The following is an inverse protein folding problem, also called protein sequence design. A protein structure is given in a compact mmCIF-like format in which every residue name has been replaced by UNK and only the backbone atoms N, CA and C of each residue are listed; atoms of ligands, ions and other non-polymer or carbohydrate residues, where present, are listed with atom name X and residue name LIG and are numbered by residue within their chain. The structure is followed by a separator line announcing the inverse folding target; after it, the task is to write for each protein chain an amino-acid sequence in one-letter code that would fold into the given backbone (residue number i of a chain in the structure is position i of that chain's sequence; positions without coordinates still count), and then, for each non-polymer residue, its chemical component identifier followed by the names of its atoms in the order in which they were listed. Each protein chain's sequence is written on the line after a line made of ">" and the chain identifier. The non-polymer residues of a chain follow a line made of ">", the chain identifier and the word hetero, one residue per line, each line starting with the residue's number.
data_IF_255445141417
#
_entry.id   IF_255445141417
#
_cell.length_a   1.000
_cell.length_b   1.000
_cell.length_c   1.000
_cell.angle_alpha   90.00
_cell.angle_beta   90.00
_cell.angle_gamma   90.00
#
_symmetry.space_group_name_H-M   'P 1'
#
loop_
_entity.id
_entity.type
_entity.pdbx_description
1 polymer ?
#
# COMPACT_ATOMS: atom_id res chain seq x y z
N UNK A 1 -13.76 11.91 29.71
CA UNK A 1 -12.98 12.05 28.80
C UNK A 1 -12.30 13.50 27.99
N UNK A 2 -11.64 13.76 27.36
CA UNK A 2 -11.12 14.95 26.67
C UNK A 2 -11.45 14.09 25.20
N UNK A 3 -12.11 14.92 24.46
CA UNK A 3 -12.39 14.45 22.96
C UNK A 3 -11.32 14.80 21.83
N UNK A 4 -11.21 13.76 21.21
CA UNK A 4 -9.88 13.53 20.69
C UNK A 4 -9.56 15.00 20.08
N UNK A 5 -8.48 15.58 19.61
CA UNK A 5 -8.62 16.34 18.40
C UNK A 5 -8.78 16.24 17.28
N UNK A 6 -9.37 17.18 16.78
CA UNK A 6 -9.54 16.92 14.95
C UNK A 6 -8.37 16.41 14.58
N UNK A 7 -6.85 16.67 14.93
CA UNK A 7 -5.51 16.29 14.46
C UNK A 7 -5.49 14.79 14.45
N UNK A 8 -5.87 14.25 16.29
CA UNK A 8 -6.11 12.88 16.63
C UNK A 8 -6.80 11.89 15.84
N UNK A 9 -7.94 12.55 15.51
CA UNK A 9 -8.83 11.72 14.03
C UNK A 9 -8.15 11.77 12.68
N UNK A 10 -7.60 12.86 12.38
CA UNK A 10 -6.98 12.64 11.27
C UNK A 10 -5.66 11.89 10.89
N UNK A 11 -4.72 11.88 12.09
CA UNK A 11 -3.58 10.81 12.06
C UNK A 11 -4.47 9.23 12.26
N UNK A 12 -5.46 9.14 12.64
CA UNK A 12 -6.25 7.87 12.57
C UNK A 12 -6.85 7.19 11.34
N UNK A 13 -7.46 8.63 10.55
CA UNK A 13 -7.74 7.96 9.36
C UNK A 13 -6.75 8.33 8.40
N UNK A 14 -5.61 8.93 8.47
CA UNK A 14 -4.92 8.62 7.42
C UNK A 14 -3.85 7.20 7.67
N UNK A 15 -3.83 7.23 8.70
CA UNK A 15 -3.11 5.43 9.07
C UNK A 15 -4.38 3.97 8.71
N UNK A 16 -5.43 4.27 8.81
CA UNK A 16 -5.92 3.70 8.25
C UNK A 16 -6.24 3.04 6.72
N UNK A 17 -6.08 4.38 5.92
CA UNK A 17 -6.29 4.52 4.85
C UNK A 17 -4.88 3.80 3.95
N UNK A 18 -3.98 4.26 4.94
CA UNK A 18 -2.73 3.95 4.21
C UNK A 18 -2.35 2.38 4.75
N UNK A 19 -2.78 1.53 5.98
CA UNK A 19 -2.95 0.41 5.96
C UNK A 19 -3.97 -0.60 4.87
N UNK A 20 -5.02 0.10 4.50
CA UNK A 20 -6.35 -0.05 3.44
C UNK A 20 -5.12 -0.37 2.36
N UNK A 21 -4.50 0.81 1.79
CA UNK A 21 -4.16 0.68 0.79
C UNK A 21 -2.83 -0.41 0.76
N UNK A 22 -2.05 -0.32 1.66
CA UNK A 22 -1.10 -1.79 1.52
C UNK A 22 -1.79 -3.23 2.01
N UNK A 23 -2.78 -3.23 2.32
CA UNK A 23 -3.92 -4.04 2.40
C UNK A 23 -3.62 -4.59 0.54
N UNK A 24 -4.71 -3.69 0.09
CA UNK A 24 -5.09 -3.87 -1.11
C UNK A 24 -3.66 -4.05 -2.35
N UNK A 25 -2.91 -3.41 -2.29
CA UNK A 25 -1.23 -4.27 -2.60
C UNK A 25 -0.84 -5.46 -2.70
N UNK A 26 -1.04 -5.68 -1.24
CA UNK A 26 -0.52 -7.67 -1.25
C UNK A 26 -1.61 -8.06 -1.79
N UNK A 27 -3.30 -8.12 -1.88
CA UNK A 27 -4.22 -8.69 -2.57
C UNK A 27 -3.25 -8.61 -4.57
N UNK A 28 -3.53 -7.49 -4.64
CA UNK A 28 -2.74 -7.40 -6.20
C UNK A 28 -1.69 -8.11 -6.32
N UNK A 29 -0.34 -8.17 -5.30
CA UNK A 29 0.46 -9.02 -5.47
C UNK A 29 0.18 -10.46 -5.78
N UNK A 30 -0.77 -10.70 -4.52
CA UNK A 30 -1.31 -12.36 -4.76
C UNK A 30 -1.79 -12.83 -6.52
N UNK A 31 -2.56 -11.52 -7.03
CA UNK A 31 -2.90 -11.95 -8.13
C UNK A 31 -1.96 -11.92 -9.64
N UNK A 32 -1.19 -10.81 -9.36
CA UNK A 32 -0.33 -10.87 -10.30
C UNK A 32 0.68 -11.92 -10.50
N UNK A 33 0.84 -12.70 -9.31
CA UNK A 33 1.97 -14.00 -8.97
C UNK A 33 0.78 -15.19 -9.65
N UNK A 34 -0.39 -14.92 -9.43
CA UNK A 34 -1.24 -15.94 -10.02
C UNK A 34 -1.35 -15.89 -11.68
N UNK A 35 -1.44 -14.71 -11.47
CA UNK A 35 -1.30 -14.45 -13.57
C UNK A 35 -0.24 -14.86 -13.96
N UNK A 36 0.81 -14.90 -13.02
CA UNK A 36 2.19 -14.83 -13.71
C UNK A 36 2.50 -16.38 -14.37
N UNK A 37 2.04 -17.21 -12.67
CA UNK A 37 1.91 -18.68 -12.95
C UNK A 37 1.09 -19.20 -13.63
N UNK A 38 0.34 -18.76 -14.21
CA UNK A 38 -0.85 -18.75 -15.18
C UNK A 38 -0.19 -18.65 -17.05
N UNK A 39 0.68 -17.68 -16.93
CA UNK A 39 1.08 -17.04 -18.10
C UNK A 39 2.35 -17.96 -18.66
N UNK A 40 2.95 -18.48 -17.51
CA UNK A 40 3.99 -19.73 -17.70
C UNK A 40 3.55 -20.86 -18.25
N UNK A 41 2.36 -21.31 -17.45
CA UNK A 41 1.74 -22.41 -17.97
C UNK A 41 1.33 -22.83 -19.42
N UNK A 42 0.52 -21.61 -19.91
CA UNK A 42 0.60 -21.71 -21.18
C UNK A 42 1.68 -21.21 -22.11
N UNK A 43 2.71 -20.95 -21.95
CA UNK A 43 4.09 -20.65 -22.51
C UNK A 43 4.98 -22.31 -22.41
N UNK A 44 4.77 -22.71 -21.89
CA UNK A 44 5.09 -24.06 -21.40
C UNK A 44 3.91 -25.43 -21.98
N UNK A 45 2.90 -24.77 -22.01
CA UNK A 45 2.01 -25.76 -23.02
C UNK A 45 1.91 -25.60 -24.08
N UNK A 46 2.26 -24.27 -24.65
CA UNK A 46 2.82 -24.06 -26.18
C UNK A 46 4.10 -24.22 -26.58
N UNK A 47 4.79 -24.72 -25.87
CA UNK A 47 6.08 -25.43 -26.33
C UNK A 47 6.25 -26.52 -26.72
N UNK A 48 5.67 -27.58 -25.61
CA UNK A 48 5.84 -28.95 -25.10
C UNK A 48 4.65 -29.24 -26.86
N UNK A 49 3.13 -28.79 -27.01
CA UNK A 49 2.58 -28.77 -28.01
C UNK A 49 3.43 -28.45 -29.50
N UNK A 50 4.16 -27.41 -29.39
CA UNK A 50 5.24 -27.37 -30.58
C UNK A 50 6.06 -28.09 -30.80
N UNK A 51 6.69 -28.82 -30.33
CA UNK A 51 7.75 -30.33 -29.74
C UNK A 51 6.97 -31.34 -30.71
N UNK A 52 5.68 -31.78 -29.91
CA UNK A 52 5.37 -32.46 -30.61
C UNK A 52 4.82 -32.81 -31.85
N UNK A 53 4.39 -31.49 -32.71
CA UNK A 53 4.00 -31.31 -33.63
C UNK A 53 5.11 -31.46 -35.12
N UNK A 54 6.31 -30.80 -34.45
CA UNK A 54 7.79 -31.01 -35.02
C UNK A 54 8.14 -32.91 -35.29
N UNK A 55 7.89 -33.28 -34.04
CA UNK A 55 8.19 -34.60 -33.81
C UNK A 55 6.76 -35.58 -35.02
N UNK A 56 5.65 -34.97 -34.61
CA UNK A 56 5.12 -36.07 -35.56
C UNK A 56 4.75 -35.78 -36.76
N UNK A 57 5.51 -34.54 -37.56
CA UNK A 57 5.73 -33.78 -38.89
C UNK A 57 6.88 -35.46 -39.53
N UNK A 58 7.85 -35.11 -38.84
CA UNK A 58 9.05 -35.89 -39.01
C UNK A 58 8.51 -37.55 -39.53
N UNK A 59 7.34 -37.84 -38.60
CA UNK A 59 6.76 -39.11 -38.95
C UNK A 59 5.61 -39.66 -39.88
N UNK A 60 5.44 -38.34 -40.98
CA UNK A 60 4.28 -37.94 -41.53
C UNK A 60 2.90 -37.89 -40.89
N UNK A 61 2.77 -36.38 -41.16
CA UNK A 61 1.39 -36.00 -40.55
C UNK A 61 0.29 -35.69 -41.85
N UNK A 62 -0.95 -36.41 -41.55
CA UNK A 62 -2.18 -36.47 -42.45
C UNK A 62 -2.42 -33.97 -42.35
N UNK A 63 -2.91 -33.85 -43.05
CA UNK A 63 -2.93 -32.52 -43.56
C UNK A 63 -4.48 -32.01 -42.66
N UNK A 64 -5.22 -32.94 -42.24
CA UNK A 64 -6.59 -32.61 -40.81
C UNK A 64 -5.74 -32.56 -39.66
N UNK A 65 -4.99 -33.36 -39.52
CA UNK A 65 -4.02 -33.18 -38.11
C UNK A 65 -3.41 -31.99 -37.96
N UNK A 66 -2.54 -31.49 -39.18
CA UNK A 66 -1.74 -30.48 -39.28
C UNK A 66 -2.45 -29.09 -39.25
N UNK A 67 -3.73 -28.72 -39.64
CA UNK A 67 -4.44 -28.06 -39.30
C UNK A 67 -4.79 -27.61 -38.01
N UNK A 68 -5.78 -28.99 -37.43
CA UNK A 68 -5.96 -28.94 -36.02
C UNK A 68 -4.82 -28.34 -35.29
N UNK A 69 -3.76 -28.94 -35.34
CA UNK A 69 -2.60 -28.06 -34.88
C UNK A 69 -2.40 -26.46 -34.77
N UNK A 70 -2.28 -26.23 -36.08
CA UNK A 70 -2.18 -24.74 -36.05
C UNK A 70 -3.37 -24.35 -35.42
N UNK A 71 -4.78 -25.31 -35.51
CA UNK A 71 -5.86 -23.87 -34.60
C UNK A 71 -5.49 -23.65 -33.45
N UNK A 72 -5.42 -24.76 -32.81
CA UNK A 72 -4.84 -25.20 -31.46
C UNK A 72 -3.64 -24.05 -31.14
N UNK A 73 -2.87 -24.03 -31.78
CA UNK A 73 -1.33 -23.26 -31.20
C UNK A 73 -2.19 -21.25 -31.83
N UNK A 74 -2.92 -21.17 -32.64
CA UNK A 74 -3.68 -20.08 -32.40
C UNK A 74 -4.24 -19.67 -31.45
N UNK A 75 -4.93 -20.58 -30.57
CA UNK A 75 -5.72 -20.35 -29.65
C UNK A 75 -4.69 -20.31 -27.98
N UNK A 76 -3.80 -20.96 -28.21
CA UNK A 76 -2.97 -20.53 -27.53
C UNK A 76 -2.34 -19.29 -27.37
N UNK A 77 -1.90 -19.02 -28.92
CA UNK A 77 -1.15 -17.89 -28.93
C UNK A 77 -2.33 -16.25 -28.44
N UNK A 78 -3.44 -17.09 -28.52
CA UNK A 78 -4.67 -15.67 -28.10
C UNK A 78 -4.48 -15.55 -26.51
N UNK A 79 -4.79 -16.70 -26.16
CA UNK A 79 -5.05 -16.54 -24.55
C UNK A 79 -3.54 -16.30 -23.87
N UNK A 80 -2.52 -16.77 -24.64
CA UNK A 80 -0.93 -15.73 -23.88
C UNK A 80 -0.73 -14.10 -24.25
N UNK A 81 -1.85 -13.98 -25.48
CA UNK A 81 -1.77 -12.47 -25.38
C UNK A 81 -2.69 -11.90 -24.51
N UNK A 82 -4.16 -12.92 -24.77
CA UNK A 82 -4.59 -11.91 -23.44
C UNK A 82 -4.20 -12.10 -21.70
N UNK A 83 -3.50 -13.77 -21.39
CA UNK A 83 -2.74 -13.03 -20.04
C UNK A 83 -1.71 -12.36 -19.52
N UNK A 84 -0.82 -12.07 -21.00
CA UNK A 84 -0.03 -10.74 -20.62
C UNK A 84 -0.89 -9.22 -20.47
N UNK A 85 -2.08 -9.29 -21.07
CA UNK A 85 -3.20 -7.94 -20.91
C UNK A 85 -3.33 -7.79 -19.36
N UNK A 86 -3.70 -8.99 -18.92
CA UNK A 86 -3.72 -9.14 -17.30
C UNK A 86 -2.74 -8.66 -16.44
N UNK A 87 -1.59 -9.41 -16.81
CA UNK A 87 -0.68 -9.01 -15.57
C UNK A 87 -0.50 -7.46 -15.99
N UNK A 88 -0.32 -7.14 -17.13
CA UNK A 88 -0.09 -5.86 -17.44
C UNK A 88 -1.34 -4.50 -16.95
N UNK A 89 -2.34 -5.09 -16.53
CA UNK A 89 -3.55 -4.07 -16.03
C UNK A 89 -3.34 -3.95 -14.33
N UNK A 90 -2.63 -5.34 -13.74
CA UNK A 90 -2.38 -5.66 -12.39
C UNK A 90 -1.10 -4.81 -12.13
N UNK A 91 -0.49 -4.46 -13.01
CA UNK A 91 1.12 -3.89 -12.92
C UNK A 91 0.84 -2.56 -12.92
N UNK A 92 -0.27 -1.76 -13.53
CA UNK A 92 -0.63 -0.39 -13.82
C UNK A 92 -1.43 -0.31 -12.21
N UNK A 93 -2.75 -0.91 -12.07
CA UNK A 93 -3.14 -1.05 -10.55
C UNK A 93 -2.49 -1.04 -9.52
N UNK A 94 -1.23 -1.77 -9.30
CA UNK A 94 0.07 -1.89 -8.66
C UNK A 94 0.62 -0.36 -8.10
N UNK A 95 0.64 -0.08 -9.26
CA UNK A 95 1.50 1.42 -9.24
C UNK A 95 0.72 2.40 -8.76
N UNK A 96 -1.22 2.31 -9.32
CA UNK A 96 -1.81 3.35 -8.46
C UNK A 96 -1.96 3.10 -7.47
N UNK A 97 -2.01 2.18 -6.93
CA UNK A 97 -1.59 1.73 -5.48
C UNK A 97 -0.75 2.32 -4.92
N UNK A 98 0.67 1.78 -5.19
CA UNK A 98 1.82 2.15 -4.46
C UNK A 98 1.96 3.41 -4.30
N UNK A 99 1.56 4.88 -5.74
CA UNK A 99 1.54 6.13 -5.33
C UNK A 99 0.21 6.33 -3.99
N UNK A 100 -0.61 5.83 -4.00
CA UNK A 100 -1.81 6.39 -2.72
C UNK A 100 -1.10 5.66 -1.65
N UNK A 101 -1.05 4.92 -1.48
CA UNK A 101 0.01 4.19 -0.21
C UNK A 101 0.91 5.04 0.13
N UNK A 102 2.33 5.58 -0.97
CA UNK A 102 2.72 6.66 -0.32
C UNK A 102 2.23 8.22 -0.12
N UNK A 103 0.93 8.37 -0.90
CA UNK A 103 0.72 9.40 -0.28
C UNK A 103 0.01 9.40 0.81
N UNK A 104 -0.55 8.87 1.47
CA UNK A 104 -1.24 8.17 2.93
C UNK A 104 -0.13 8.04 3.80
N UNK A 105 1.22 7.56 3.35
CA UNK A 105 1.97 7.69 4.51
C UNK A 105 2.53 9.25 4.88
N UNK A 106 2.57 9.60 3.15
CA UNK A 106 3.09 11.48 3.45
C UNK A 106 2.06 12.03 4.65
N UNK A 107 1.24 11.73 4.41
CA UNK A 107 0.14 12.62 4.59
C UNK A 107 -0.02 12.36 6.58
N UNK A 108 0.03 10.96 6.65
CA UNK A 108 -0.07 10.71 8.06
C UNK A 108 1.45 11.57 8.94
N UNK A 109 2.44 11.26 8.32
CA UNK A 109 4.25 11.57 8.79
C UNK A 109 3.64 13.52 8.98
N UNK A 110 3.07 14.31 8.21
CA UNK A 110 2.86 15.31 8.28
C UNK A 110 2.11 15.66 9.23
N UNK A 111 1.04 14.97 10.05
CA UNK A 111 0.30 15.31 11.02
C UNK A 111 0.44 14.97 12.22
N UNK A 112 1.61 13.73 12.02
CA UNK A 112 2.44 13.29 13.41
C UNK A 112 3.32 14.24 14.05
N UNK A 113 3.77 15.05 12.92
CA UNK A 113 4.71 15.97 13.10
C UNK A 113 4.21 17.74 13.86
N UNK A 114 3.08 17.68 13.10
CA UNK A 114 1.57 18.64 13.09
C UNK A 114 1.48 18.46 14.62
N UNK A 115 1.26 17.07 15.16
CA UNK A 115 0.59 16.81 16.92
C UNK A 115 2.39 17.30 17.79
N UNK A 116 3.12 16.47 17.33
CA UNK A 116 4.68 17.20 18.39
C UNK A 116 4.49 18.31 18.39
N UNK A 117 4.88 19.09 17.22
CA UNK A 117 4.62 20.77 17.25
C UNK A 117 4.11 21.26 18.45
N UNK A 118 2.45 20.60 18.27
CA UNK A 118 1.04 21.13 19.05
C UNK A 118 1.48 20.90 20.46
N UNK A 119 1.59 19.73 20.84
CA UNK A 119 2.14 19.10 22.17
C UNK A 119 3.51 19.72 22.77
N UNK A 120 4.54 20.09 21.59
CA UNK A 120 5.34 21.01 22.30
C UNK A 120 4.97 22.74 22.57
N UNK A 121 4.63 23.55 21.86
CA UNK A 121 4.08 24.72 22.42
C UNK A 121 2.93 24.46 23.45
N UNK A 122 2.35 23.32 23.71
CA UNK A 122 1.28 23.49 25.05
C UNK A 122 2.29 23.04 25.96
N UNK A 123 2.82 22.34 26.32
CA UNK A 123 4.02 22.21 27.65
C UNK A 123 4.44 23.25 27.51
N UNK A 124 4.91 24.00 26.77
CA UNK A 124 5.40 25.51 26.87
C UNK A 124 4.42 26.07 27.79
N UNK A 125 3.71 26.70 27.41
CA UNK A 125 2.28 27.27 27.77
C UNK A 125 2.10 27.15 29.18
N UNK A 126 1.95 25.00 29.41
CA UNK A 126 1.93 24.60 30.66
C UNK A 126 2.84 25.17 31.92
N UNK A 127 3.74 24.66 31.39
CA UNK A 127 4.99 25.60 32.15
C UNK A 127 5.25 26.86 32.54
N UNK A 128 5.08 27.99 31.64
CA UNK A 128 4.21 29.03 31.85
C UNK A 128 3.21 29.71 33.06
N UNK A 129 2.05 28.79 32.87
CA UNK A 129 1.48 29.08 34.19
C UNK A 129 1.75 28.67 35.31
N UNK A 130 2.05 27.38 35.09
CA UNK A 130 2.72 26.41 36.50
C UNK A 130 3.77 27.38 37.11
N UNK A 131 4.78 28.04 36.32
CA UNK A 131 5.40 28.89 37.22
C UNK A 131 5.28 30.34 37.56
N UNK A 132 3.93 30.78 36.82
CA UNK A 132 3.12 32.02 37.55
C UNK A 132 2.74 31.70 38.86
N UNK A 133 1.75 30.53 38.67
CA UNK A 133 1.12 30.22 40.01
C UNK A 133 2.20 29.91 41.08
N UNK A 134 3.17 29.18 40.86
CA UNK A 134 4.36 29.03 42.07
C UNK A 134 4.78 30.50 42.43
N UNK A 135 4.96 31.21 41.67
CA UNK A 135 5.81 32.72 42.15
C UNK A 135 4.79 33.36 42.58
N UNK A 136 3.50 33.35 42.35
CA UNK A 136 2.65 33.78 42.98
C UNK A 136 2.50 33.56 44.86
N UNK A 137 2.17 32.47 44.02
CA UNK A 137 1.93 31.70 45.91
C UNK A 137 3.27 32.01 46.54
N UNK A 138 4.29 31.80 46.58
CA UNK A 138 5.35 32.31 47.29
C UNK A 138 6.02 33.82 47.62
N UNK A 139 5.09 34.21 46.67
CA UNK A 139 4.75 35.95 46.78
C UNK A 139 3.95 36.37 47.71
N UNK A 140 3.09 35.47 47.96
CA UNK A 140 2.06 35.39 49.42
C UNK A 140 2.41 35.19 50.29
N UNK A 141 3.60 33.41 50.67
CA UNK A 141 3.50 33.46 51.93
C UNK A 141 4.91 34.19 52.29
N UNK A 142 5.69 34.96 51.42
CA UNK A 142 6.67 36.21 51.60
C UNK A 142 5.92 36.88 52.53
N UNK A 143 4.72 37.26 51.46
CA UNK A 143 3.72 38.40 52.26
C UNK A 143 3.38 38.31 53.56
N UNK A 144 2.85 37.00 54.19
CA UNK A 144 2.46 36.56 55.34
C UNK A 144 3.75 36.70 56.23
N UNK A 145 4.11 35.94 56.42
CA UNK A 145 5.49 36.37 57.02
C UNK A 145 5.93 37.59 57.74
N UNK A 146 6.03 38.36 56.34
CA UNK A 146 6.39 39.79 56.75
C UNK A 146 5.58 40.64 57.72
N UNK A 147 4.11 40.22 57.86
CA UNK A 147 3.20 40.57 58.29
C UNK A 147 3.10 40.54 59.67
N UNK A 148 3.56 39.39 60.30
CA UNK A 148 3.52 38.60 61.97
C UNK A 148 5.18 38.99 62.43
N UNK A 149 5.84 40.03 61.85
CA UNK A 149 7.17 40.69 62.44
C UNK A 149 6.36 41.95 62.61
#
# INVERSE_FOLDING_TARGET
>A
MAKPSSLDTLIELAQENADEAGKQLQLLSTERKNAEDQLKMLLEYRQDYAARLQAATESGLSASNYHNFRQFIATLDEAISQQNKVVAHIDVKMESGRQRWYAEKRRLSSFETLRTRHARQQAVRDNRAEQLASDEMSAIMHRRVRRNH
#
